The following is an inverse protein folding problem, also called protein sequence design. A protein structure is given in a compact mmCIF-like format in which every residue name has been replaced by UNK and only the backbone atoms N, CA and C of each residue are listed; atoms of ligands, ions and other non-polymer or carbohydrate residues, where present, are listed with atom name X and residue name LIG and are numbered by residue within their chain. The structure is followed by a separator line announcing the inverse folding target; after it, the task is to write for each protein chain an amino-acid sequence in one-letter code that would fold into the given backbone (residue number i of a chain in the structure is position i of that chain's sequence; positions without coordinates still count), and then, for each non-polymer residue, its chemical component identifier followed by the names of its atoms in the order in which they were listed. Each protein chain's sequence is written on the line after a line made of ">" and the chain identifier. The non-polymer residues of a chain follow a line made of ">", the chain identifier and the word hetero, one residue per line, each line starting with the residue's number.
data_IF_403781428190
#
_entry.id   IF_403781428190
#
_cell.length_a   1.000
_cell.length_b   1.000
_cell.length_c   1.000
_cell.angle_alpha   90.00
_cell.angle_beta   90.00
_cell.angle_gamma   90.00
#
_symmetry.space_group_name_H-M   'P 1'
#
loop_
_entity.id
_entity.type
_entity.pdbx_description
1 polymer ?
#
# COMPACT_ATOMS: atom_id res chain seq x y z
N UNK A 1 -15.76 23.50 -11.97
CA UNK A 1 -15.17 22.40 -12.24
C UNK A 1 -14.63 21.98 -10.51
N UNK A 2 -15.54 21.39 -10.39
CA UNK A 2 -15.35 20.73 -8.87
C UNK A 2 -13.70 19.90 -8.99
N UNK A 3 -12.95 20.54 -8.10
CA UNK A 3 -11.52 19.86 -7.22
C UNK A 3 -12.16 19.16 -6.41
N UNK A 4 -12.38 17.93 -5.85
CA UNK A 4 -12.19 17.71 -4.65
C UNK A 4 -10.88 17.59 -3.81
N UNK A 5 -10.58 18.24 -3.11
CA UNK A 5 -9.47 17.99 -2.31
C UNK A 5 -9.81 16.67 -1.31
N UNK A 6 -8.74 16.15 -0.97
CA UNK A 6 -9.20 14.32 -0.18
C UNK A 6 -9.53 15.01 1.16
N UNK A 7 -10.89 14.49 1.79
CA UNK A 7 -11.17 14.60 3.10
C UNK A 7 -10.28 13.50 4.05
N UNK A 8 -9.15 13.07 3.71
CA UNK A 8 -8.55 12.10 4.31
C UNK A 8 -6.56 12.77 3.70
N UNK A 9 -6.09 12.36 5.40
CA UNK A 9 -4.76 12.63 5.35
C UNK A 9 -3.65 11.38 4.91
N UNK A 10 -2.67 11.29 4.79
CA UNK A 10 -1.82 10.52 4.01
C UNK A 10 -1.91 9.23 4.96
N UNK A 11 -1.46 10.03 5.98
CA UNK A 11 -1.18 8.96 6.95
C UNK A 11 -2.53 7.87 7.89
N UNK A 12 -3.48 8.65 7.61
CA UNK A 12 -4.70 7.75 7.57
C UNK A 12 -4.84 6.89 6.86
N UNK A 13 -5.01 6.97 5.79
CA UNK A 13 -5.27 6.03 4.19
C UNK A 13 -3.82 5.14 4.40
N UNK A 14 -2.78 4.99 4.78
CA UNK A 14 -1.55 4.75 5.14
C UNK A 14 -1.71 3.65 5.96
N UNK A 15 -2.80 3.99 7.08
CA UNK A 15 -2.77 3.35 8.62
C UNK A 15 -3.88 2.19 8.13
N UNK A 16 -4.91 2.47 7.14
CA UNK A 16 -5.95 1.53 7.09
C UNK A 16 -5.51 0.98 5.87
N UNK A 17 -4.87 0.98 5.03
CA UNK A 17 -4.24 0.21 4.03
C UNK A 17 -3.75 -1.18 4.73
N UNK A 18 -2.29 -0.64 5.16
CA UNK A 18 -1.83 -1.29 5.79
C UNK A 18 -2.18 -2.62 7.17
N UNK A 19 -2.78 -1.42 7.76
CA UNK A 19 -3.54 -2.91 8.92
C UNK A 19 -4.68 -3.95 8.02
N UNK A 20 -5.36 -3.53 6.66
CA UNK A 20 -5.88 -4.71 6.08
C UNK A 20 -4.55 -5.20 5.01
N UNK A 21 -3.88 -4.74 4.35
CA UNK A 21 -3.15 -5.50 3.88
C UNK A 21 -2.21 -6.80 5.12
N UNK A 22 -2.08 -6.53 6.34
CA UNK A 22 -1.71 -7.33 7.18
C UNK A 22 -2.72 -8.27 7.27
N UNK A 23 -3.57 -8.14 7.95
CA UNK A 23 -4.71 -8.74 7.58
C UNK A 23 -4.85 -10.19 6.68
N UNK A 24 -5.51 -9.43 5.29
CA UNK A 24 -5.38 -10.33 4.34
C UNK A 24 -4.29 -11.18 3.73
N UNK A 25 -3.08 -10.61 4.24
CA UNK A 25 -1.73 -11.41 4.01
C UNK A 25 -1.22 -11.99 4.87
N UNK A 26 -1.35 -12.26 5.78
CA UNK A 26 -1.01 -12.80 7.26
C UNK A 26 -0.28 -13.84 6.98
N UNK A 27 -0.98 -15.30 6.66
CA UNK A 27 -0.10 -16.12 5.63
C UNK A 27 1.18 -16.10 4.99
N UNK A 28 1.33 -15.03 4.07
CA UNK A 28 2.28 -14.50 3.36
C UNK A 28 3.47 -13.90 3.98
N UNK A 29 3.11 -13.09 4.96
CA UNK A 29 3.77 -12.04 5.71
C UNK A 29 4.52 -12.89 6.68
N UNK A 30 5.98 -12.69 6.88
CA UNK A 30 7.16 -13.00 7.35
C UNK A 30 7.24 -12.40 8.32
N UNK A 31 6.90 -10.66 8.72
CA UNK A 31 6.98 -10.47 10.26
C UNK A 31 5.95 -9.04 10.36
N UNK A 32 6.77 -8.54 11.37
CA UNK A 32 5.80 -7.34 11.30
C UNK A 32 6.33 -6.36 9.73
N UNK A 33 6.10 -5.24 9.38
CA UNK A 33 5.78 -4.34 8.48
C UNK A 33 6.88 -3.64 9.09
N UNK A 34 8.18 -2.90 8.20
CA UNK A 34 8.82 -1.98 8.37
C UNK A 34 8.44 -0.36 8.47
N UNK A 35 8.31 0.48 9.31
CA UNK A 35 7.72 1.49 8.48
C UNK A 35 8.96 2.55 9.41
N UNK A 36 9.40 3.26 8.42
CA UNK A 36 10.38 3.87 8.28
C UNK A 36 10.02 5.40 9.23
N UNK A 37 11.26 6.20 10.13
CA UNK A 37 10.82 7.53 10.32
C UNK A 37 10.66 8.45 9.02
N UNK A 38 10.45 9.29 9.74
CA UNK A 38 10.24 10.66 8.23
C UNK A 38 11.70 10.94 7.71
N UNK A 39 12.98 11.15 8.59
CA UNK A 39 14.09 11.10 7.88
C UNK A 39 14.67 9.71 7.55
N UNK A 40 14.41 8.90 7.78
CA UNK A 40 14.66 7.40 7.25
C UNK A 40 13.75 7.75 5.67
N UNK A 41 12.51 8.09 5.76
CA UNK A 41 11.67 8.17 4.89
C UNK A 41 12.29 8.50 3.43
N UNK A 42 12.90 9.89 3.82
CA UNK A 42 13.60 11.05 2.82
C UNK A 42 14.66 10.44 2.06
N UNK A 43 15.05 9.03 2.72
CA UNK A 43 16.64 8.71 2.43
C UNK A 43 16.38 7.11 1.93
N UNK A 44 15.21 6.62 2.03
CA UNK A 44 14.55 5.01 1.71
C UNK A 44 13.44 5.25 -0.01
N UNK A 45 12.46 6.32 0.40
CA UNK A 45 11.96 6.45 -0.35
C UNK A 45 10.46 5.56 -0.38
N UNK A 46 10.39 5.48 0.63
CA UNK A 46 8.90 4.08 1.04
C UNK A 46 8.62 4.98 2.24
N UNK A 47 6.85 4.30 2.27
CA UNK A 47 6.30 4.63 3.73
C UNK A 47 6.21 3.35 4.36
N UNK A 48 6.39 2.45 3.66
CA UNK A 48 6.38 1.28 4.24
C UNK A 48 7.01 -0.26 3.41
N UNK A 49 7.47 -1.19 4.13
CA UNK A 49 8.06 -2.54 3.77
C UNK A 49 7.48 -3.79 4.20
N UNK A 50 6.67 -4.72 3.44
CA UNK A 50 6.55 -5.94 3.82
C UNK A 50 7.27 -6.58 3.62
N UNK A 51 8.01 -7.62 4.09
CA UNK A 51 8.49 -8.87 3.84
C UNK A 51 7.64 -10.08 3.83
N UNK A 52 7.89 -10.37 2.80
CA UNK A 52 6.81 -11.64 2.25
C UNK A 52 7.33 -13.10 1.91
N UNK A 53 7.02 -13.89 2.31
CA UNK A 53 7.77 -15.19 2.05
C UNK A 53 7.05 -15.67 0.55
N UNK A 54 7.67 -16.57 -0.43
CA UNK A 54 7.47 -17.06 -1.19
C UNK A 54 8.16 -18.17 -1.56
N UNK A 55 7.75 -19.20 -1.59
CA UNK A 55 8.54 -20.79 -1.78
C UNK A 55 10.50 -21.10 -1.10
N UNK A 56 10.01 -20.46 -0.33
CA UNK A 56 11.79 -20.65 0.68
C UNK A 56 12.79 -19.17 0.49
N UNK A 57 12.42 -18.12 -0.20
CA UNK A 57 12.87 -16.96 -0.22
C UNK A 57 11.81 -15.89 0.21
N UNK A 58 12.83 -14.90 1.15
CA UNK A 58 12.07 -13.84 1.12
C UNK A 58 12.12 -12.68 0.32
N UNK A 59 10.99 -11.97 -0.24
CA UNK A 59 11.19 -11.24 -0.93
C UNK A 59 10.37 -9.86 -0.13
N UNK A 60 10.61 -8.32 -0.66
CA UNK A 60 9.91 -7.41 0.06
C UNK A 60 9.29 -6.51 -1.26
N UNK A 61 8.27 -5.99 -0.89
CA UNK A 61 7.33 -5.21 -1.02
C UNK A 61 7.33 -3.92 -0.65
N UNK A 62 7.72 -2.73 -1.21
CA UNK A 62 7.71 -1.50 -0.38
C UNK A 62 6.29 -0.80 -1.16
N UNK A 63 5.67 0.19 -0.26
CA UNK A 63 5.33 1.02 -0.23
C UNK A 63 5.15 2.15 -0.41
N UNK A 64 5.23 3.33 -1.06
CA UNK A 64 4.99 4.80 -0.59
C UNK A 64 3.13 5.28 -0.91
N UNK A 65 2.51 5.83 0.03
CA UNK A 65 1.61 6.21 0.01
C UNK A 65 1.14 7.45 -0.34
N UNK A 66 0.07 7.97 -1.04
CA UNK A 66 -0.26 8.81 -1.96
C UNK A 66 -1.70 9.17 -1.65
N UNK A 67 -2.00 10.48 -1.58
CA UNK A 67 -3.34 10.77 -1.54
C UNK A 67 -3.53 11.62 -2.58
N UNK A 68 -4.44 11.44 -3.59
CA UNK A 68 -5.20 11.71 -5.10
C UNK A 68 -6.25 13.24 -4.67
N UNK A 69 -6.32 13.98 -5.81
CA UNK A 69 -7.22 14.63 -5.74
C UNK A 69 -8.44 14.11 -6.84
N UNK A 70 -9.71 14.33 -6.86
CA UNK A 70 -10.40 14.13 -7.72
C UNK A 70 -11.09 15.02 -8.92
N UNK A 71 -10.46 14.69 -10.03
CA UNK A 71 -11.34 15.73 -10.74
C UNK A 71 -12.47 15.58 -11.11
N UNK A 72 -13.65 16.03 -11.24
CA UNK A 72 -14.89 15.54 -11.80
C UNK A 72 -15.46 16.55 -13.54
N UNK A 73 -14.79 17.67 -13.63
CA UNK A 73 -14.86 18.74 -14.44
C UNK A 73 -13.93 19.18 -15.32
N UNK A 74 -14.64 19.30 -16.61
CA UNK A 74 -13.54 19.60 -17.59
C UNK A 74 -13.38 20.83 -17.74
N UNK A 75 -11.94 20.87 -17.93
CA UNK A 75 -11.63 22.57 -18.20
C UNK A 75 -10.73 22.62 -19.69
N UNK A 76 -9.92 23.56 -19.63
CA UNK A 76 -9.22 24.26 -20.83
C UNK A 76 -7.80 23.67 -20.59
N UNK A 77 -7.63 23.53 -19.27
CA UNK A 77 -6.45 23.57 -18.63
C UNK A 77 -5.71 21.91 -18.31
N UNK A 78 -6.89 21.05 -18.19
CA UNK A 78 -7.24 19.68 -17.66
C UNK A 78 -6.93 18.97 -19.40
N UNK A 79 -7.17 19.33 -20.39
CA UNK A 79 -7.67 18.88 -21.62
C UNK A 79 -6.50 17.58 -21.74
N UNK A 80 -5.61 17.70 -21.32
CA UNK A 80 -4.72 16.26 -21.75
C UNK A 80 -4.73 15.21 -20.65
N UNK A 81 -5.03 15.73 -19.51
CA UNK A 81 -5.44 14.49 -18.52
C UNK A 81 -5.93 14.15 -19.03
N UNK A 82 -7.29 14.77 -19.02
CA UNK A 82 -8.45 14.05 -20.12
C UNK A 82 -8.67 13.06 -21.22
N UNK A 83 -7.83 13.41 -22.12
CA UNK A 83 -7.35 12.69 -23.16
C UNK A 83 -7.22 11.15 -22.84
N UNK A 84 -5.94 11.36 -21.80
CA UNK A 84 -5.40 9.96 -21.49
C UNK A 84 -5.84 9.32 -20.31
N UNK A 85 -6.89 9.54 -19.09
CA UNK A 85 -7.87 8.99 -18.13
C UNK A 85 -8.90 9.28 -18.36
N UNK A 86 -8.97 9.76 -19.17
CA UNK A 86 -11.19 10.09 -19.05
C UNK A 86 -11.28 11.19 -18.24
N UNK A 87 -12.58 11.18 -17.87
CA UNK A 87 -13.46 11.68 -16.45
C UNK A 87 -14.39 10.83 -16.30
N UNK A 88 -14.49 10.51 -14.46
CA UNK A 88 -13.89 11.43 -13.53
C UNK A 88 -12.46 10.73 -13.30
N UNK A 89 -11.31 11.76 -13.13
CA UNK A 89 -9.98 10.91 -12.74
C UNK A 89 -9.06 11.34 -11.67
N UNK A 90 -8.20 10.62 -10.87
CA UNK A 90 -7.71 11.03 -9.83
C UNK A 90 -6.12 11.62 -10.35
N UNK A 91 -5.26 12.79 -9.77
CA UNK A 91 -4.12 12.43 -9.66
C UNK A 91 -3.41 13.51 -8.43
N UNK A 92 -2.41 12.82 -8.14
CA UNK A 92 -1.30 13.60 -7.51
C UNK A 92 -0.14 14.64 -7.36
N UNK A 93 0.30 15.12 -6.91
CA UNK A 93 1.80 15.63 -7.56
C UNK A 93 2.98 14.57 -7.07
N UNK A 94 4.03 14.82 -7.71
CA UNK A 94 5.42 13.69 -7.37
C UNK A 94 6.33 14.79 -7.17
N UNK A 95 6.96 14.14 -5.55
CA UNK A 95 8.32 14.73 -5.44
C UNK A 95 9.47 14.46 -6.52
N UNK A 96 10.35 14.92 -7.66
CA UNK A 96 10.80 14.39 -8.49
C UNK A 96 12.26 13.67 -7.62
N UNK A 97 12.76 14.04 -6.40
CA UNK A 97 13.83 13.46 -5.94
C UNK A 97 13.17 11.84 -4.89
N UNK A 98 12.12 11.69 -4.86
CA UNK A 98 11.24 10.94 -3.95
C UNK A 98 11.31 9.85 -5.01
N UNK A 99 10.96 10.57 -6.34
CA UNK A 99 10.41 9.27 -7.39
C UNK A 99 11.76 8.77 -8.07
N UNK A 100 12.79 9.53 -7.94
CA UNK A 100 13.80 9.30 -8.68
C UNK A 100 14.74 7.96 -7.83
N UNK A 101 14.67 8.47 -6.46
CA UNK A 101 15.18 7.68 -5.47
C UNK A 101 14.45 6.34 -5.79
N UNK A 102 12.66 5.94 -6.05
CA UNK A 102 12.27 4.99 -5.92
C UNK A 102 12.63 4.38 -7.29
N UNK A 103 12.27 4.91 -8.28
CA UNK A 103 12.85 4.48 -9.22
C UNK A 103 14.75 3.51 -9.78
N UNK A 104 15.35 4.57 -8.91
CA UNK A 104 16.62 3.91 -8.62
C UNK A 104 16.44 2.43 -7.97
N UNK A 105 15.94 2.37 -6.74
CA UNK A 105 16.00 1.14 -5.97
C UNK A 105 14.66 0.48 -7.00
N UNK A 106 13.68 0.24 -7.74
CA UNK A 106 12.76 -0.54 -8.47
C UNK A 106 13.62 -1.04 -9.69
N UNK A 107 14.48 -0.64 -10.23
CA UNK A 107 15.69 -1.38 -10.99
C UNK A 107 16.21 -2.72 -9.93
N UNK A 108 16.15 -2.64 -8.86
CA UNK A 108 16.90 -4.22 -8.06
C UNK A 108 16.03 -5.22 -8.18
N UNK A 109 16.71 -6.35 -8.87
CA UNK A 109 15.64 -7.45 -9.13
C UNK A 109 14.53 -8.30 -7.99
N UNK A 110 15.15 -8.03 -6.95
CA UNK A 110 14.96 -8.40 -5.88
C UNK A 110 13.53 -7.71 -4.75
N UNK A 111 13.49 -6.50 -5.63
CA UNK A 111 12.76 -5.28 -4.42
C UNK A 111 11.27 -4.82 -5.47
N UNK A 112 10.20 -5.02 -5.02
CA UNK A 112 8.97 -4.36 -5.72
C UNK A 112 8.69 -3.15 -5.05
N UNK A 113 8.52 -2.40 -5.87
CA UNK A 113 8.42 -0.88 -5.50
C UNK A 113 6.93 -0.20 -5.98
N UNK A 114 6.09 0.29 -5.34
CA UNK A 114 4.74 0.67 -5.89
C UNK A 114 4.51 1.90 -5.47
N UNK A 115 4.05 3.36 -6.09
CA UNK A 115 3.44 4.30 -5.42
C UNK A 115 1.52 3.73 -5.03
N UNK A 116 1.04 3.71 -3.97
CA UNK A 116 -0.47 3.46 -3.62
C UNK A 116 -1.12 4.37 -3.12
N UNK A 117 -2.71 4.37 -4.18
CA UNK A 117 -3.11 5.88 -3.63
C UNK A 117 -4.44 4.96 -3.89
N UNK A 118 -5.34 5.42 -3.13
CA UNK A 118 -7.77 5.22 -3.10
C UNK A 118 -7.71 6.00 -4.24
N UNK A 119 -9.02 5.12 -4.76
CA UNK A 119 -9.88 5.13 -5.31
C UNK A 119 -10.87 6.12 -5.04
N UNK A 120 -11.15 6.57 -3.75
CA UNK A 120 -12.51 7.72 -3.05
C UNK A 120 -11.39 8.72 -2.61
N UNK A 121 -11.96 9.62 -2.30
CA UNK A 121 -11.65 10.71 -1.44
C UNK A 121 -12.23 11.38 -0.62
N UNK A 122 -13.20 11.03 -0.20
CA UNK A 122 -13.95 11.40 0.80
C UNK A 122 -13.50 10.40 2.13
N UNK A 123 -13.41 10.96 3.77
CA UNK A 123 -13.25 10.28 4.84
C UNK A 123 -14.39 9.34 5.11
N UNK A 124 -15.75 9.63 4.54
CA UNK A 124 -16.91 8.36 4.74
C UNK A 124 -16.62 7.26 3.67
N UNK A 125 -15.98 7.75 2.40
CA UNK A 125 -15.93 6.40 1.71
C UNK A 125 -14.70 5.28 2.34
N UNK A 126 -13.30 5.91 2.82
CA UNK A 126 -12.65 5.41 3.80
C UNK A 126 -12.97 4.50 4.97
N UNK A 127 -14.12 5.15 6.06
CA UNK A 127 -14.81 4.32 7.05
C UNK A 127 -15.50 3.83 6.22
N UNK A 128 -16.15 3.55 5.30
CA UNK A 128 -16.96 2.57 4.74
C UNK A 128 -16.03 1.44 4.26
N UNK A 129 -14.90 1.71 3.31
CA UNK A 129 -13.81 0.47 2.81
C UNK A 129 -13.23 -0.21 3.93
N UNK A 130 -13.03 0.91 5.19
CA UNK A 130 -12.13 0.14 6.25
C UNK A 130 -12.94 -1.11 6.89
N UNK A 131 -14.37 -0.42 7.39
CA UNK A 131 -14.89 -1.31 7.66
C UNK A 131 -15.16 -2.92 7.37
N UNK A 132 -15.36 -2.55 6.14
CA UNK A 132 -15.34 -3.65 5.01
C UNK A 132 -14.42 -4.36 4.77
N UNK A 133 -13.37 -3.81 4.90
CA UNK A 133 -12.15 -4.91 4.46
C UNK A 133 -11.73 -4.45 2.78
N UNK A 134 -12.48 -3.73 2.25
CA UNK A 134 -11.92 -3.15 1.05
C UNK A 134 -10.95 -1.54 0.99
N UNK A 135 -10.46 -1.40 1.79
CA UNK A 135 -9.68 -0.45 1.97
C UNK A 135 -8.56 -0.28 0.60
N UNK A 136 -7.55 -2.07 0.20
CA UNK A 136 -7.11 -2.33 -0.54
C UNK A 136 -6.98 -2.80 -1.88
N UNK A 137 -8.40 -3.47 -2.32
CA UNK A 137 -9.40 -3.41 -3.06
C UNK A 137 -9.67 -2.20 -3.67
N UNK A 138 -10.01 -1.20 -3.41
CA UNK A 138 -10.69 0.24 -3.57
C UNK A 138 -8.56 0.85 -3.64
N UNK A 139 -7.87 0.68 -4.25
CA UNK A 139 -6.50 1.45 -4.21
C UNK A 139 -5.98 0.96 -5.22
N UNK A 140 -5.17 2.00 -5.90
CA UNK A 140 -4.30 1.52 -7.14
C UNK A 140 -2.66 1.29 -6.63
N UNK A 141 -2.14 0.35 -7.52
CA UNK A 141 -0.67 0.08 -7.08
C UNK A 141 0.14 0.21 -8.57
N UNK A 142 1.05 1.68 -8.76
CA UNK A 142 1.86 2.34 -9.41
C UNK A 142 2.65 1.66 -9.55
N UNK A 143 3.20 1.09 -10.54
CA UNK A 143 4.75 0.80 -10.97
C UNK A 143 5.38 1.65 -11.39
N UNK A 144 6.68 2.31 -11.43
CA UNK A 144 7.04 3.05 -12.08
C UNK A 144 8.49 2.68 -12.62
N UNK A 145 8.94 1.24 -12.25
CA UNK A 145 10.35 0.66 -12.85
C UNK A 145 10.40 1.30 -14.39
N UNK A 146 9.33 0.85 -15.26
CA UNK A 146 9.71 1.17 -16.70
C UNK A 146 9.37 2.87 -17.43
N UNK A 147 9.16 3.42 -16.40
CA UNK A 147 8.74 4.65 -16.58
C UNK A 147 9.93 5.99 -16.72
N UNK A 148 11.28 5.47 -16.48
CA UNK A 148 12.52 6.34 -16.08
C UNK A 148 12.54 7.20 -15.38
N UNK A 149 13.64 7.94 -15.41
CA UNK A 149 14.14 9.29 -14.21
C UNK A 149 12.91 10.58 -14.57
N UNK A 150 12.83 11.40 -13.68
CA UNK A 150 12.35 12.74 -13.92
C UNK A 150 13.33 13.82 -13.81
N UNK A 151 13.14 15.27 -14.54
CA UNK A 151 13.98 16.38 -14.78
C UNK A 151 13.43 16.70 -13.60
N UNK A 152 13.76 17.81 -12.55
CA UNK A 152 13.54 19.31 -11.85
C UNK A 152 13.00 20.22 -12.39
N UNK A 153 12.87 20.19 -14.01
CA UNK A 153 12.84 21.01 -14.64
C UNK A 153 11.35 21.94 -14.92
N UNK A 154 10.70 21.00 -14.43
CA UNK A 154 8.62 21.11 -14.36
C UNK A 154 8.27 20.30 -13.23
N UNK A 155 7.06 20.73 -13.04
CA UNK A 155 6.09 20.06 -12.23
C UNK A 155 5.34 18.95 -12.65
N UNK A 156 5.43 17.60 -11.95
CA UNK A 156 5.10 16.47 -12.57
C UNK A 156 4.19 15.76 -11.39
N UNK A 157 3.31 15.01 -12.22
CA UNK A 157 2.02 14.20 -11.43
C UNK A 157 1.88 13.14 -12.18
N UNK A 158 1.02 12.20 -11.05
CA UNK A 158 0.59 10.49 -11.52
C UNK A 158 -0.88 11.01 -12.00
N UNK A 159 -1.46 10.42 -12.84
CA UNK A 159 -2.93 10.53 -13.52
C UNK A 159 -3.36 8.96 -13.40
N UNK A 160 -4.83 9.13 -13.24
CA UNK A 160 -5.53 7.76 -13.29
C UNK A 160 -6.85 7.49 -13.39
N UNK A 161 -7.47 7.42 -14.45
CA UNK A 161 -8.54 6.94 -14.11
C UNK A 161 -9.62 6.79 -12.92
N UNK A 162 -10.76 6.94 -12.74
CA UNK A 162 -12.07 6.32 -11.87
C UNK A 162 -11.98 4.89 -11.06
N UNK A 163 -12.02 4.00 -12.01
CA UNK A 163 -11.83 2.54 -12.59
C UNK A 163 -10.41 2.06 -11.56
N UNK A 164 -8.96 3.00 -11.85
CA UNK A 164 -7.63 2.54 -11.47
C UNK A 164 -7.13 1.84 -13.06
N UNK A 165 -7.72 1.66 -13.90
CA UNK A 165 -7.32 0.67 -15.24
C UNK A 165 -6.18 1.02 -15.63
N UNK A 166 -5.35 1.60 -15.51
CA UNK A 166 -4.24 2.50 -15.66
C UNK A 166 -3.68 3.61 -15.53
N UNK A 167 -2.48 4.13 -15.76
CA UNK A 167 -1.95 5.40 -14.81
C UNK A 167 -0.81 5.74 -15.99
N UNK A 168 -0.86 7.34 -15.36
CA UNK A 168 0.13 7.78 -16.40
C UNK A 168 0.97 9.01 -15.87
N UNK A 169 2.43 9.13 -16.21
CA UNK A 169 3.37 9.84 -15.55
C UNK A 169 3.22 10.95 -16.17
N UNK A 170 2.79 12.49 -16.14
CA UNK A 170 2.72 14.23 -17.07
C UNK A 170 3.55 14.52 -16.51
N UNK A 171 4.11 15.92 -17.24
CA UNK A 171 5.21 16.78 -17.13
C UNK A 171 4.08 17.48 -17.15
N UNK A 172 4.73 19.11 -17.00
CA UNK A 172 4.02 20.57 -17.31
C UNK A 172 4.27 20.48 -19.35
N UNK A 173 4.74 20.23 -19.83
CA UNK A 173 5.08 19.46 -20.73
C UNK A 173 5.08 18.40 -21.12
N UNK A 174 3.98 18.41 -22.86
CA UNK A 174 2.98 17.35 -22.64
C UNK A 174 3.80 16.16 -23.24
N UNK A 175 4.66 15.97 -22.55
CA UNK A 175 5.33 14.11 -22.38
C UNK A 175 4.88 13.27 -21.76
N UNK A 176 3.43 12.78 -21.94
CA UNK A 176 2.99 11.46 -21.23
C UNK A 176 3.32 10.17 -21.71
N UNK A 177 3.52 9.83 -19.98
CA UNK A 177 4.16 8.40 -20.16
C UNK A 177 3.56 7.44 -19.71
N UNK A 178 2.96 6.27 -19.92
CA UNK A 178 2.04 5.39 -19.82
C UNK A 178 3.14 4.93 -18.65
N UNK A 179 2.19 4.81 -17.49
CA UNK A 179 2.82 3.60 -16.18
C UNK A 179 1.83 2.15 -16.28
N UNK A 180 2.93 1.25 -15.59
CA UNK A 180 2.19 -0.24 -15.31
C UNK A 180 1.38 -0.24 -14.00
N UNK A 181 -0.05 -0.16 -14.14
CA UNK A 181 -0.45 -0.63 -12.90
C UNK A 181 -0.70 -1.87 -12.70
N UNK A 182 -0.44 -2.12 -11.46
CA UNK A 182 -1.03 -3.50 -10.62
C UNK A 182 -2.44 -3.53 -9.91
N UNK A 183 -3.42 -4.88 -10.28
CA UNK A 183 -4.46 -4.95 -10.17
C UNK A 183 -3.63 -4.49 -8.52
N UNK A 184 -4.88 -4.13 -7.64
CA UNK A 184 -4.92 -3.81 -6.26
C UNK A 184 -4.90 -5.34 -5.61
N UNK A 185 -4.65 -6.39 -5.48
CA UNK A 185 -5.05 -7.28 -4.81
C UNK A 185 -6.01 -8.29 -5.47
N UNK A 186 -5.66 -9.89 -6.09
CA UNK A 186 -5.91 -11.09 -5.05
C UNK A 186 -5.24 -12.22 -6.12
N UNK A 187 -4.39 -12.13 -7.35
CA UNK A 187 -4.69 -13.19 -8.32
C UNK A 187 -2.96 -13.53 -8.29
N UNK A 188 -2.45 -12.23 -8.70
CA UNK A 188 -0.47 -12.52 -8.90
C UNK A 188 0.07 -11.56 -8.72
N UNK A 189 0.92 -12.55 -6.58
CA UNK A 189 2.10 -12.27 -7.15
C UNK A 189 2.81 -12.54 -8.11
N UNK A 190 3.95 -12.27 -8.72
CA UNK A 190 4.75 -12.93 -10.23
C UNK A 190 5.22 -13.92 -9.71
N UNK A 191 4.90 -15.44 -9.02
CA UNK A 191 5.05 -16.35 -9.10
C UNK A 191 6.40 -16.94 -10.15
N UNK A 192 5.91 -16.47 -11.41
CA UNK A 192 6.49 -17.16 -12.28
C UNK A 192 6.69 -15.70 -13.69
N UNK A 193 8.39 -15.58 -12.96
CA UNK A 193 8.94 -15.38 -15.03
C UNK A 193 9.82 -16.30 -14.59
N UNK A 194 9.42 -17.72 -15.37
CA UNK A 194 9.51 -18.98 -14.89
C UNK A 194 10.32 -20.06 -14.19
N UNK A 195 9.58 -20.97 -13.75
CA UNK A 195 9.89 -22.14 -13.47
C UNK A 195 8.40 -23.03 -14.05
N UNK A 196 9.07 -23.70 -15.08
CA UNK A 196 8.09 -24.78 -15.44
C UNK A 196 6.87 -25.79 -14.46
N UNK A 197 5.76 -25.92 -14.97
CA UNK A 197 4.48 -26.95 -14.56
C UNK A 197 5.22 -27.99 -13.93
N UNK A 198 4.94 -28.14 -12.68
CA UNK A 198 4.78 -29.22 -11.73
C UNK A 198 3.55 -29.38 -11.08
N UNK A 199 2.55 -30.49 -11.15
CA UNK A 199 1.47 -31.02 -10.82
C UNK A 199 0.88 -30.70 -9.65
N UNK A 200 -0.05 -30.10 -9.11
CA UNK A 200 -0.68 -29.80 -7.43
C UNK A 200 -0.80 -31.34 -6.83
N UNK A 201 -0.62 -31.56 -5.77
CA UNK A 201 -1.17 -32.46 -5.10
C UNK A 201 -2.42 -32.08 -3.95
N UNK A 202 -3.80 -32.38 -4.38
CA UNK A 202 -4.86 -32.76 -3.30
C UNK A 202 -4.10 -32.86 -1.94
N UNK A 203 -4.59 -32.43 -1.07
CA UNK A 203 -4.78 -32.70 0.61
C UNK A 203 -6.53 -32.46 0.73
N UNK A 204 -7.01 -33.42 1.03
CA UNK A 204 -8.43 -33.43 1.59
C UNK A 204 -8.64 -32.50 2.77
N UNK A 205 -9.99 -31.66 2.88
CA UNK A 205 -10.22 -31.38 4.20
C UNK A 205 -10.76 -32.47 5.36
N UNK A 206 -9.92 -32.25 6.73
CA UNK A 206 -10.31 -33.02 7.72
C UNK A 206 -10.78 -32.03 8.75
N UNK A 207 -12.14 -31.67 8.82
CA UNK A 207 -12.29 -31.00 10.48
C UNK A 207 -12.99 -31.64 11.34
N UNK A 208 -12.43 -32.20 11.75
CA UNK A 208 -12.62 -32.52 13.69
C UNK A 208 -13.36 -31.59 14.53
N UNK A 209 -14.55 -32.12 15.17
CA UNK A 209 -15.71 -31.53 15.76
C UNK A 209 -14.27 -30.85 17.47
N UNK A 210 -14.79 -29.97 17.98
CA UNK A 210 -14.39 -29.55 19.08
C UNK A 210 -15.63 -29.83 20.05
N UNK A 211 -15.89 -30.81 20.94
CA UNK A 211 -16.57 -30.74 21.94
C UNK A 211 -16.76 -30.14 23.26
N UNK A 212 -17.86 -29.52 23.54
CA UNK A 212 -17.53 -29.02 25.00
C UNK A 212 -17.69 -30.13 26.07
N UNK A 213 -16.71 -29.98 27.00
CA UNK A 213 -17.14 -30.50 28.83
C UNK A 213 -16.78 -29.14 29.68
N UNK A 214 -17.99 -29.36 30.39
CA UNK A 214 -18.05 -28.74 31.50
C UNK A 214 -16.85 -29.08 32.49
N UNK A 215 -16.19 -28.13 33.47
CA UNK A 215 -16.08 -28.19 34.84
C UNK A 215 -15.84 -27.29 36.00
N UNK A 216 -17.04 -27.59 36.48
CA UNK A 216 -17.25 -26.56 38.50
C UNK A 216 -16.29 -26.75 39.01
N UNK A 217 -16.12 -25.46 39.77
CA UNK A 217 -15.33 -26.33 40.70
C UNK A 217 -14.39 -24.39 41.31
N UNK A 218 -14.67 -24.28 42.66
CA UNK A 218 -14.29 -23.89 44.12
C UNK A 218 -13.44 -23.15 43.75
N UNK A 219 -14.14 -21.63 44.44
CA UNK A 219 -13.87 -20.94 45.00
C UNK A 219 -12.39 -20.47 46.15
N UNK A 220 -11.58 -20.04 46.28
CA UNK A 220 -11.19 -19.16 48.00
C UNK A 220 -10.20 -18.16 47.23
N UNK A 221 -10.26 -17.52 48.11
CA UNK A 221 -9.60 -16.12 48.52
C UNK A 221 -8.18 -16.46 49.10
N UNK A 222 -7.26 -16.03 48.99
CA UNK A 222 -6.05 -15.77 49.33
C UNK A 222 -4.95 -14.23 49.05
N UNK A 223 -5.35 -13.00 49.87
CA UNK A 223 -4.78 -12.10 49.88
C UNK A 223 -3.19 -12.18 50.22
N UNK A 224 -2.15 -11.51 49.27
CA UNK A 224 -0.70 -11.38 49.81
C UNK A 224 -0.25 -9.99 49.52
N UNK A 225 0.07 -9.12 50.17
CA UNK A 225 0.93 -7.80 50.47
C UNK A 225 2.23 -8.05 49.76
N UNK A 226 2.98 -7.34 49.38
CA UNK A 226 4.51 -6.95 48.74
C UNK A 226 4.82 -6.68 47.17
N UNK A 227 5.43 -5.37 46.83
CA UNK A 227 5.96 -4.65 47.52
C UNK A 227 7.64 -4.45 47.20
N UNK A 228 7.82 -4.21 46.26
CA UNK A 228 9.42 -3.15 45.75
C UNK A 228 9.09 -2.76 44.43
N UNK A 229 9.15 -1.10 44.34
CA UNK A 229 9.64 -0.30 43.65
C UNK A 229 11.04 -0.47 43.24
N UNK A 230 11.55 -0.73 42.41
CA UNK A 230 13.07 -0.45 41.75
C UNK A 230 12.99 0.71 40.44
N UNK A 231 13.48 2.11 41.02
CA UNK A 231 13.91 2.64 40.56
C UNK A 231 14.96 2.92 39.34
N UNK A 232 15.27 3.25 38.25
CA UNK A 232 16.64 3.28 37.21
C UNK A 232 17.18 4.42 37.30
N UNK A 233 18.03 4.71 38.11
CA UNK A 233 19.29 5.69 37.66
C UNK A 233 19.61 5.87 36.48
N UNK A 234 19.48 6.97 35.56
CA UNK A 234 20.00 6.92 34.24
C UNK A 234 21.12 8.55 34.60
N UNK A 235 22.56 7.89 35.03
CA UNK A 235 23.80 8.89 34.91
C UNK A 235 24.44 9.17 33.42
N UNK A 236 24.11 10.05 32.87
CA UNK A 236 24.96 11.38 32.09
C UNK A 236 25.88 10.55 30.87
#
# INVERSE_FOLDING_TARGET
>A
MAVYQAGVSERVFEFAFNSEFCALRSAVIAGCPYIPTQNQEKRLGFDVAFALKNSGAVRFLYLQHKISRKVDGASRSNKHFRSAAGMPYYAFPIDVDQYNLIHKFSQKKSREFYFCAPLFTSRRELNDHFKNGGVALNSIWIDISACGTLTNTESHCIVYPANGSHAFVFSEHPDERPLVVQPAGIETFPSDRTISTLPRRHYGTNTKRFSRRCLSGGGRIASRKGGREASIAISE
#
